data_IF_732850691996
#
_entry.id   IF_732850691996
#
_cell.length_a   1.000
_cell.length_b   1.000
_cell.length_c   1.000
_cell.angle_alpha   90.00
_cell.angle_beta   90.00
_cell.angle_gamma   90.00
#
_symmetry.space_group_name_H-M   'P 1'
#
loop_
_entity.id
_entity.type
_entity.pdbx_description
1 polymer ?
#
# COMPACT_ATOMS: atom_id res chain seq x y z
N UNK A 1 -2.21 3.57 -28.15
CA UNK A 1 -2.89 4.19 -27.49
C UNK A 1 -2.93 3.87 -26.06
N UNK A 2 -3.23 5.02 -25.26
CA UNK A 2 -2.77 4.89 -23.78
C UNK A 2 -4.11 4.98 -22.91
N UNK A 3 -4.66 3.91 -21.86
CA UNK A 3 -5.74 3.52 -21.63
C UNK A 3 -5.34 3.10 -19.92
N UNK A 4 -5.76 4.41 -18.85
CA UNK A 4 -6.10 3.92 -17.89
C UNK A 4 -7.06 3.52 -17.01
N UNK A 5 -7.59 2.47 -16.10
CA UNK A 5 -8.61 1.79 -16.06
C UNK A 5 -8.12 0.77 -14.53
N UNK A 6 -9.27 -0.35 -14.95
CA UNK A 6 -9.33 -0.83 -13.72
C UNK A 6 -8.77 -2.25 -14.47
N UNK A 7 -7.87 -3.42 -13.70
CA UNK A 7 -7.73 -4.52 -14.19
C UNK A 7 -8.36 -5.37 -15.35
N UNK A 8 -8.40 -5.74 -16.21
CA UNK A 8 -9.47 -6.88 -16.91
C UNK A 8 -9.05 -8.40 -16.76
N UNK A 9 -9.77 -9.30 -16.48
CA UNK A 9 -9.59 -10.57 -16.77
C UNK A 9 -8.46 -11.24 -18.02
N UNK A 10 -7.54 -11.67 -17.95
CA UNK A 10 -6.83 -12.15 -18.34
C UNK A 10 -5.19 -11.45 -18.52
N UNK A 11 -5.44 -10.25 -17.74
CA UNK A 11 -4.13 -9.54 -17.51
C UNK A 11 -3.16 -9.68 -16.29
N UNK A 12 -3.83 -11.07 -15.14
CA UNK A 12 -2.86 -11.14 -14.35
C UNK A 12 -1.90 -11.71 -14.72
N UNK A 13 -1.08 -12.22 -15.18
CA UNK A 13 0.24 -12.73 -15.72
C UNK A 13 1.04 -11.22 -16.11
N UNK A 14 0.47 -10.72 -16.64
CA UNK A 14 1.11 -9.45 -17.61
C UNK A 14 1.60 -8.21 -16.10
N UNK A 15 0.35 -8.05 -15.11
CA UNK A 15 0.68 -7.19 -13.96
C UNK A 15 1.67 -8.30 -12.94
N UNK A 16 0.91 -9.34 -12.76
CA UNK A 16 2.60 -10.59 -12.13
C UNK A 16 3.94 -10.04 -12.39
N UNK A 17 3.66 -10.26 -13.56
CA UNK A 17 5.35 -9.91 -14.25
C UNK A 17 5.93 -8.86 -13.96
N UNK A 18 5.40 -7.52 -14.08
CA UNK A 18 5.24 -5.99 -14.29
C UNK A 18 5.86 -6.08 -12.31
N UNK A 19 4.84 -6.38 -11.64
CA UNK A 19 5.28 -6.66 -9.59
C UNK A 19 6.81 -7.39 -9.87
N UNK A 20 6.89 -8.41 -9.93
CA UNK A 20 7.91 -8.89 -9.83
C UNK A 20 9.45 -8.37 -10.34
N UNK A 21 9.17 -7.64 -11.49
CA UNK A 21 10.05 -6.82 -11.92
C UNK A 21 10.20 -5.77 -11.30
N UNK A 22 10.08 -5.28 -10.31
CA UNK A 22 9.91 -4.21 -10.02
C UNK A 22 9.97 -4.07 -8.00
N UNK A 23 9.42 -5.13 -7.65
CA UNK A 23 9.27 -5.37 -6.51
C UNK A 23 10.20 -6.73 -5.69
N UNK A 24 10.26 -7.69 -6.87
CA UNK A 24 11.01 -8.57 -6.66
C UNK A 24 9.98 -10.04 -6.35
N UNK A 25 9.02 -9.54 -5.84
CA UNK A 25 7.82 -10.55 -4.99
C UNK A 25 7.49 -11.62 -6.26
N UNK A 26 6.72 -12.44 -5.58
CA UNK A 26 6.79 -13.76 -6.45
C UNK A 26 5.42 -14.27 -6.28
N UNK A 27 4.40 -15.57 -6.91
CA UNK A 27 3.03 -15.47 -7.29
C UNK A 27 2.60 -15.87 -6.05
N UNK A 28 3.18 -16.48 -5.17
CA UNK A 28 2.63 -16.67 -3.92
C UNK A 28 2.28 -14.87 -2.82
N UNK A 29 3.29 -14.42 -3.22
CA UNK A 29 3.16 -13.28 -2.43
C UNK A 29 1.89 -12.53 -3.07
N UNK A 30 1.95 -12.21 -4.49
CA UNK A 30 0.45 -11.61 -4.74
C UNK A 30 -0.45 -12.37 -4.79
N UNK A 31 -0.63 -13.72 -4.31
CA UNK A 31 -2.37 -14.54 -4.44
C UNK A 31 -2.58 -14.33 -2.69
N UNK A 32 -1.30 -14.29 -2.21
CA UNK A 32 -1.94 -13.99 -0.87
C UNK A 32 -2.31 -12.44 -0.53
N UNK A 33 -1.83 -11.16 -1.07
CA UNK A 33 -2.16 -10.14 -1.28
C UNK A 33 -3.77 -9.89 -1.83
N UNK A 34 -3.68 -10.29 -2.63
CA UNK A 34 -5.30 -10.53 -3.58
C UNK A 34 -5.74 -10.95 -2.46
N UNK A 35 -5.71 -11.77 -1.94
CA UNK A 35 -6.58 -12.58 -1.26
C UNK A 35 -7.17 -11.39 0.02
N UNK A 36 -6.04 -10.87 1.12
CA UNK A 36 -6.33 -10.37 2.19
C UNK A 36 -6.27 -8.44 1.63
N UNK A 37 -5.63 -7.97 0.99
CA UNK A 37 -5.61 -6.78 0.78
C UNK A 37 -6.40 -5.61 0.10
N UNK A 38 -6.46 -6.02 -1.27
CA UNK A 38 -6.76 -6.03 -2.61
C UNK A 38 -7.40 -6.52 -3.50
N UNK A 39 -8.50 -7.04 -3.81
CA UNK A 39 -8.77 -8.13 -4.98
C UNK A 39 -8.79 -7.65 -6.31
N UNK A 40 -7.93 -8.73 -6.78
CA UNK A 40 -7.80 -8.66 -8.79
C UNK A 40 -8.11 -7.50 -9.60
N UNK A 41 -9.87 -7.34 -9.29
CA UNK A 41 -10.41 -6.58 -10.21
C UNK A 41 -10.53 -5.33 -9.89
N UNK A 42 -9.74 -4.64 -8.42
CA UNK A 42 -9.49 -3.38 -7.68
C UNK A 42 -8.10 -2.68 -8.27
N UNK A 43 -7.25 -3.38 -9.16
CA UNK A 43 -6.34 -3.63 -9.29
C UNK A 43 -6.36 -2.05 -10.78
N UNK A 44 -5.41 -1.25 -10.01
CA UNK A 44 -5.44 0.15 -11.39
C UNK A 44 -4.36 -0.22 -12.33
N UNK A 45 -4.29 -0.23 -13.97
CA UNK A 45 -3.67 -0.25 -14.72
C UNK A 45 -3.23 0.91 -15.83
N UNK A 46 -2.42 1.02 -16.32
CA UNK A 46 -1.98 1.99 -17.73
C UNK A 46 -1.88 0.83 -18.54
N UNK A 47 -2.18 0.85 -19.46
CA UNK A 47 -1.90 0.03 -20.87
C UNK A 47 -1.22 1.10 -21.78
N UNK A 48 -0.03 0.52 -22.68
CA UNK A 48 -0.13 1.86 -24.02
C UNK A 48 -0.51 0.29 -25.00
N UNK A 49 -1.08 0.42 -26.26
CA UNK A 49 -1.22 -0.52 -27.22
C UNK A 49 -1.74 -1.97 -26.71
N UNK A 50 -2.58 -2.51 -25.71
CA UNK A 50 -2.71 -3.38 -25.03
C UNK A 50 -1.95 -3.79 -24.13
N UNK A 51 -0.26 -2.99 -23.99
CA UNK A 51 0.92 -3.37 -23.03
C UNK A 51 0.84 -2.86 -21.60
N UNK A 52 0.31 -3.58 -20.47
CA UNK A 52 0.22 -3.21 -19.03
C UNK A 52 2.16 -2.05 -19.17
N UNK A 53 2.20 -0.75 -18.71
CA UNK A 53 2.57 -0.32 -19.05
C UNK A 53 3.04 -0.07 -16.87
N UNK A 54 1.86 0.35 -16.20
CA UNK A 54 2.25 0.65 -14.97
C UNK A 54 1.11 0.53 -13.94
N UNK A 55 1.16 -0.08 -12.77
CA UNK A 55 0.16 -0.45 -12.21
C UNK A 55 0.40 0.21 -10.62
N UNK A 56 -0.91 -0.06 -10.13
CA UNK A 56 -1.35 0.93 -8.49
C UNK A 56 -2.41 0.70 -7.91
N UNK A 57 -2.34 0.00 -6.77
CA UNK A 57 -3.41 -0.89 -6.12
C UNK A 57 -3.79 0.95 -4.73
N UNK A 58 -5.07 0.94 -4.76
CA UNK A 58 -5.76 1.96 -3.76
C UNK A 58 -6.59 1.09 -3.31
N UNK A 59 -6.01 0.76 -2.11
CA UNK A 59 -7.10 -0.21 -1.00
C UNK A 59 -7.21 1.11 0.26
N UNK A 60 -8.98 0.70 0.50
CA UNK A 60 -9.52 2.11 1.32
C UNK A 60 -9.07 1.57 2.84
N UNK A 61 -8.54 2.59 3.32
CA UNK A 61 -8.08 2.23 4.93
C UNK A 61 -9.20 3.68 5.69
N UNK A 62 -8.95 3.47 6.95
CA UNK A 62 -9.89 4.62 7.94
C UNK A 62 -8.45 5.78 8.52
N UNK A 63 -8.34 6.80 8.28
CA UNK A 63 -7.47 7.39 9.20
C UNK A 63 -8.35 8.17 10.57
N UNK A 64 -7.80 7.88 11.31
CA UNK A 64 -8.28 8.35 12.72
C UNK A 64 -7.78 9.82 13.13
N UNK A 65 -8.10 10.61 13.33
CA UNK A 65 -7.90 11.96 13.71
C UNK A 65 -7.64 11.96 15.24
N UNK A 66 -7.06 13.28 16.07
CA UNK A 66 -6.78 13.25 17.63
C UNK A 66 -8.69 13.00 18.39
N UNK A 67 -8.79 13.86 17.33
CA UNK A 67 -10.43 14.32 18.27
C UNK A 67 -11.87 12.78 17.59
N UNK A 68 -10.98 12.07 17.04
CA UNK A 68 -11.70 10.51 16.97
C UNK A 68 -12.25 10.88 15.98
N UNK A 69 -12.50 11.67 15.22
CA UNK A 69 -13.19 11.87 13.76
C UNK A 69 -12.30 10.80 12.73
N UNK A 70 -13.14 9.89 12.06
CA UNK A 70 -12.72 9.30 10.97
C UNK A 70 -13.02 9.95 9.23
N UNK A 71 -11.38 9.36 8.92
CA UNK A 71 -11.91 10.37 7.40
C UNK A 71 -11.93 8.55 6.87
N UNK A 72 -12.23 8.46 5.58
CA UNK A 72 -12.37 7.77 4.28
C UNK A 72 -10.65 7.99 3.71
N UNK A 73 -9.91 7.18 3.73
CA UNK A 73 -8.81 7.14 2.79
C UNK A 73 -8.44 6.56 2.37
N UNK A 74 -7.41 6.25 1.23
CA UNK A 74 -6.99 5.59 0.14
C UNK A 74 -5.47 5.52 0.35
N UNK A 75 -5.30 4.02 0.41
CA UNK A 75 -3.50 3.83 -0.01
C UNK A 75 -2.99 3.81 -0.60
N UNK A 76 -2.32 4.79 -2.04
CA UNK A 76 -1.33 4.84 -2.93
C UNK A 76 -0.01 3.42 -2.67
N UNK A 77 -0.49 2.11 -2.61
CA UNK A 77 0.50 1.41 -2.88
C UNK A 77 0.58 0.51 -4.05
N UNK A 78 1.71 0.15 -4.36
CA UNK A 78 2.70 -0.63 -5.06
C UNK A 78 2.93 0.11 -6.67
N UNK A 79 2.82 2.00 -6.65
CA UNK A 79 2.65 2.00 -7.70
C UNK A 79 4.34 1.52 -8.46
N UNK A 80 3.80 1.35 -9.63
CA UNK A 80 4.96 0.19 -10.84
C UNK A 80 4.71 0.61 -12.19
N UNK A 81 5.65 0.78 -12.88
CA UNK A 81 6.07 1.53 -13.97
C UNK A 81 6.85 0.42 -14.37
N UNK A 82 6.49 0.34 -15.76
CA UNK A 82 7.69 -0.88 -16.89
C UNK A 82 9.09 -0.04 -16.71
N UNK A 83 10.25 -0.78 -16.31
CA UNK A 83 11.77 0.05 -16.49
C UNK A 83 11.91 0.33 -17.90
N UNK A 84 11.29 -0.37 -18.68
CA UNK A 84 11.51 -0.05 -20.45
C UNK A 84 10.48 0.91 -20.92
N UNK A 85 9.71 1.61 -20.22
CA UNK A 85 8.35 2.37 -19.92
C UNK A 85 8.74 3.52 -19.32
N UNK A 86 9.72 3.87 -18.31
CA UNK A 86 10.23 5.23 -17.09
C UNK A 86 10.43 6.06 -18.41
N UNK A 87 10.51 7.18 -17.22
CA UNK A 87 10.35 8.99 -17.92
C UNK A 87 9.85 8.76 -19.64
N UNK A 88 8.57 8.38 -19.51
CA UNK A 88 7.78 8.93 -20.48
C UNK A 88 5.80 9.58 -19.32
N UNK A 89 6.51 9.71 -17.99
CA UNK A 89 5.26 10.51 -17.32
C UNK A 89 4.64 9.04 -16.98
N UNK A 90 4.08 8.16 -17.24
CA UNK A 90 3.23 7.22 -16.87
C UNK A 90 3.02 7.11 -15.11
N UNK A 91 3.88 6.87 -14.16
CA UNK A 91 3.73 6.96 -13.03
C UNK A 91 3.08 8.44 -12.54
N UNK A 92 3.31 9.41 -13.05
CA UNK A 92 2.99 11.07 -12.70
C UNK A 92 1.10 10.66 -12.89
N UNK A 93 0.67 9.93 -14.57
CA UNK A 93 -0.60 9.72 -14.79
C UNK A 93 -1.30 9.00 -14.21
N UNK A 94 -0.47 7.90 -13.67
CA UNK A 94 -1.14 6.57 -12.67
C UNK A 94 -1.42 7.18 -11.37
N UNK A 95 -0.66 7.50 -10.95
CA UNK A 95 -1.17 8.98 -9.70
C UNK A 95 -2.47 9.68 -9.57
N UNK A 96 -2.20 10.33 -10.80
CA UNK A 96 -3.52 11.28 -10.96
C UNK A 96 -4.93 10.43 -11.35
N UNK A 97 -4.47 9.64 -11.79
CA UNK A 97 -5.63 8.21 -12.24
C UNK A 97 -6.32 7.84 -11.00
N UNK A 98 -5.11 7.33 -9.92
CA UNK A 98 -5.96 7.05 -8.54
C UNK A 98 -6.27 7.81 -8.07
N UNK A 99 -5.88 8.88 -7.91
CA UNK A 99 -6.57 9.88 -6.98
C UNK A 99 -7.91 10.61 -7.52
N UNK A 100 -8.05 10.51 -8.70
CA UNK A 100 -9.29 10.88 -9.10
C UNK A 100 -10.50 9.42 -9.38
N UNK A 101 -10.00 8.50 -8.84
CA UNK A 101 -10.28 6.85 -8.51
C UNK A 101 -10.77 7.04 -7.38
N UNK A 102 -10.23 7.10 -6.37
CA UNK A 102 -9.92 7.55 -5.13
C UNK A 102 -11.58 8.47 -4.20
N UNK A 103 -11.14 9.88 -5.19
CA UNK A 103 -12.36 11.07 -5.36
C UNK A 103 -13.45 10.37 -5.58
N UNK A 104 -13.69 9.35 -6.39
CA UNK A 104 -14.99 9.21 -6.94
C UNK A 104 -15.64 8.31 -6.18
N UNK A 105 -14.62 7.46 -5.24
CA UNK A 105 -15.05 6.44 -4.52
C UNK A 105 -15.57 7.10 -3.10
N UNK A 106 -15.36 8.31 -3.30
CA UNK A 106 -15.71 9.03 -1.83
C UNK A 106 -14.56 9.21 -0.82
N UNK A 107 -13.34 9.15 -0.98
CA UNK A 107 -12.09 9.20 0.07
C UNK A 107 -11.65 10.59 0.45
N UNK A 108 -11.42 10.98 1.30
CA UNK A 108 -10.96 12.10 1.83
C UNK A 108 -9.97 12.84 1.66
N UNK A 109 -9.21 11.74 1.45
CA UNK A 109 -8.16 11.59 1.38
C UNK A 109 -6.79 10.75 0.85
N UNK A 110 -5.86 10.33 -0.30
CA UNK A 110 -5.14 9.52 -0.29
C UNK A 110 -3.53 9.73 0.91
N UNK A 111 -3.01 8.78 1.29
CA UNK A 111 -1.43 8.66 1.91
C UNK A 111 -0.96 7.54 1.50
N UNK A 112 0.16 7.43 1.41
CA UNK A 112 1.61 6.85 0.95
C UNK A 112 2.94 6.71 1.60
N UNK A 113 3.59 5.46 1.51
CA UNK A 113 4.62 5.78 2.14
C UNK A 113 5.99 5.64 0.86
N UNK A 114 6.74 6.91 0.32
CA UNK A 114 7.87 6.32 -0.01
C UNK A 114 8.85 5.09 0.31
N UNK A 115 9.50 4.57 -1.03
CA UNK A 115 9.68 2.98 -0.78
C UNK A 115 11.41 3.43 -0.50
N UNK A 116 11.80 4.68 -0.90
CA UNK A 116 13.17 5.08 -0.70
C UNK A 116 13.28 6.71 -0.69
N UNK A 117 14.11 7.58 -0.27
CA UNK A 117 13.85 9.07 0.22
C UNK A 117 13.99 9.74 -1.15
N UNK A 118 14.76 9.20 -2.29
CA UNK A 118 14.91 9.52 -3.80
C UNK A 118 13.01 9.86 -4.14
N UNK A 119 12.40 9.45 -3.88
CA UNK A 119 11.02 9.40 -4.08
C UNK A 119 10.35 10.30 -3.60
N UNK A 120 10.43 10.82 -2.59
CA UNK A 120 10.01 12.11 -1.75
C UNK A 120 10.09 13.84 -2.90
N UNK A 121 10.72 13.80 -3.71
CA UNK A 121 10.68 14.74 -4.48
C UNK A 121 9.49 14.55 -5.62
N UNK A 122 9.47 13.15 -6.56
CA UNK A 122 8.38 13.08 -7.07
C UNK A 122 7.26 13.45 -6.62
N UNK A 123 6.74 12.78 -5.24
CA UNK A 123 5.73 12.72 -4.54
C UNK A 123 5.43 14.12 -4.44
N UNK A 124 6.45 15.13 -3.89
CA UNK A 124 6.18 16.50 -3.68
C UNK A 124 5.80 17.17 -5.24
N UNK A 125 6.10 16.65 -6.40
CA UNK A 125 5.95 17.38 -7.38
C UNK A 125 4.19 16.80 -7.71
N UNK A 126 3.61 15.92 -6.95
CA UNK A 126 2.32 15.59 -7.24
C UNK A 126 1.40 16.27 -6.35
N UNK A 127 1.76 17.60 -5.03
CA UNK A 127 1.64 17.79 -4.08
C UNK A 127 0.78 17.28 -2.81
N UNK A 128 1.86 16.00 -2.78
CA UNK A 128 1.69 15.16 -1.45
C UNK A 128 3.01 15.75 -1.00
N UNK A 129 2.47 15.89 0.44
CA UNK A 129 3.34 16.29 1.79
C UNK A 129 3.43 15.62 2.67
N UNK A 130 4.97 15.95 3.71
CA UNK A 130 5.13 14.50 4.96
C UNK A 130 3.77 14.84 5.75
N UNK A 131 3.32 13.89 5.98
CA UNK A 131 2.05 14.05 7.15
C UNK A 131 2.35 13.66 8.43
N UNK A 132 3.56 12.41 8.37
CA UNK A 132 4.15 11.16 9.46
C UNK A 132 5.40 11.51 9.57
N UNK A 133 5.92 11.25 11.09
CA UNK A 133 6.79 11.07 11.05
C UNK A 133 6.77 9.61 12.17
N UNK A 134 7.87 8.52 11.97
CA UNK A 134 8.20 7.72 12.98
C UNK A 134 9.30 7.57 13.98
N UNK A 135 9.88 7.31 15.06
CA UNK A 135 10.47 6.97 15.76
C UNK A 135 11.07 5.89 15.80
N UNK A 136 12.40 5.81 14.88
CA UNK A 136 13.32 4.06 14.52
C UNK A 136 14.41 4.13 15.72
N UNK A 137 13.82 2.99 16.11
CA UNK A 137 15.12 2.74 17.34
C UNK A 137 16.04 1.39 17.38
N UNK A 138 17.34 1.44 16.79
CA UNK A 138 17.98 -0.02 16.73
C UNK A 138 18.06 -0.26 18.43
N UNK A 139 17.99 -1.52 18.77
CA UNK A 139 18.17 -2.51 19.98
C UNK A 139 19.35 -3.75 20.06
N UNK A 140 20.38 -3.32 20.43
CA UNK A 140 20.91 -4.48 19.95
C UNK A 140 20.38 -6.05 20.65
N UNK A 141 20.87 -7.13 19.48
CA UNK A 141 19.75 -8.34 20.00
C UNK A 141 20.16 -9.35 20.96
N UNK A 142 21.56 -8.57 21.85
CA UNK A 142 21.47 -9.69 22.97
C UNK A 142 20.61 -8.72 24.12
N UNK A 143 20.13 -7.31 23.85
CA UNK A 143 19.29 -6.26 24.83
C UNK A 143 17.71 -7.17 24.75
N UNK A 144 17.29 -8.04 23.51
CA UNK A 144 15.83 -8.52 23.34
C UNK A 144 15.63 -9.78 24.15
N UNK A 145 15.46 -9.58 25.21
CA UNK A 145 14.80 -11.01 25.75
C UNK A 145 13.56 -11.61 25.46
N UNK A 146 13.45 -12.34 24.53
CA UNK A 146 12.13 -13.01 24.23
C UNK A 146 11.46 -13.19 25.52
N UNK A 147 10.22 -13.00 25.99
CA UNK A 147 9.11 -13.35 26.31
C UNK A 147 8.76 -15.06 26.48
N UNK A 148 9.11 -15.70 27.50
CA UNK A 148 8.92 -16.93 27.25
C UNK A 148 7.16 -16.89 27.20
N UNK A 149 6.69 -17.54 26.22
CA UNK A 149 5.14 -18.03 26.76
C UNK A 149 4.24 -16.83 26.42
N UNK A 150 4.60 -15.76 25.66
CA UNK A 150 3.77 -14.63 24.66
C UNK A 150 2.93 -15.88 23.34
N UNK A 151 1.41 -16.20 23.73
CA UNK A 151 1.05 -16.54 22.57
C UNK A 151 1.07 -15.21 21.15
N UNK A 152 0.80 -15.60 20.13
CA UNK A 152 0.33 -15.19 18.94
C UNK A 152 -0.59 -14.18 19.41
N UNK A 153 -1.17 -13.15 19.01
CA UNK A 153 -1.73 -12.05 19.14
C UNK A 153 -3.06 -12.27 17.88
N UNK A 154 -4.14 -12.74 17.88
CA UNK A 154 -4.89 -12.39 17.19
C UNK A 154 -5.13 -11.14 16.14
N UNK A 155 -5.38 -11.02 14.98
CA UNK A 155 -5.52 -9.48 14.18
C UNK A 155 -6.13 -8.83 14.60
N UNK A 156 -7.55 -9.37 15.55
CA UNK A 156 -8.44 -8.61 16.24
C UNK A 156 -7.65 -8.12 17.63
N UNK A 157 -7.27 -8.87 18.21
CA UNK A 157 -6.53 -8.01 19.49
C UNK A 157 -5.53 -7.66 18.97
N UNK A 158 -4.76 -7.73 18.50
CA UNK A 158 -3.69 -6.55 17.98
C UNK A 158 -3.79 -5.05 17.38
N UNK A 159 -5.15 -5.56 16.65
CA UNK A 159 -5.83 -3.66 16.49
C UNK A 159 -6.06 -3.23 17.52
N UNK A 160 -7.19 -4.02 18.30
CA UNK A 160 -8.01 -3.36 19.65
C UNK A 160 -6.45 -2.79 20.69
N UNK A 161 -5.34 -3.35 20.87
CA UNK A 161 -4.19 -3.03 21.79
C UNK A 161 -4.02 -1.79 20.42
N UNK A 162 -3.41 -1.29 19.50
CA UNK A 162 -2.75 -0.39 18.32
C UNK A 162 -3.98 0.73 18.55
N UNK A 163 -5.48 0.72 18.65
CA UNK A 163 -6.23 1.46 18.71
C UNK A 163 -6.08 2.28 20.12
N UNK A 164 -6.04 1.44 20.93
CA UNK A 164 -6.14 1.70 22.82
C UNK A 164 -4.71 2.94 22.91
N UNK A 165 -3.32 2.51 22.48
CA UNK A 165 -2.53 3.30 22.27
C UNK A 165 -2.17 4.36 21.89
N UNK A 166 -3.22 4.18 20.76
CA UNK A 166 -3.20 5.30 19.26
C UNK A 166 -3.82 6.45 19.65
N UNK A 167 -4.56 6.23 20.73
CA UNK A 167 -5.96 7.08 20.80
C UNK A 167 -5.84 8.54 21.25
N UNK A 168 -6.18 9.22 20.09
CA UNK A 168 -5.75 10.91 21.05
C UNK A 168 -4.43 11.27 19.72
N UNK A 169 -4.32 10.49 18.99
CA UNK A 169 -3.12 10.72 17.98
C UNK A 169 -3.88 10.65 16.41
N UNK A 170 -3.42 11.29 15.24
CA UNK A 170 -3.56 11.01 13.86
C UNK A 170 -3.00 9.28 13.52
N UNK A 171 -3.47 8.58 13.10
CA UNK A 171 -2.92 7.21 12.61
C UNK A 171 -3.85 6.70 11.51
N UNK A 172 -3.03 5.55 11.08
CA UNK A 172 -4.00 4.86 10.02
C UNK A 172 -4.55 3.63 10.55
N UNK A 173 -5.83 3.17 10.56
CA UNK A 173 -6.53 2.02 11.01
C UNK A 173 -6.92 1.24 10.16
N UNK A 174 -6.42 0.57 9.94
CA UNK A 174 -6.15 -0.81 8.95
C UNK A 174 -7.11 -1.62 9.65
N UNK A 175 -7.85 -3.01 8.79
CA UNK A 175 -8.31 -3.85 9.23
C UNK A 175 -7.62 -5.22 9.22
N UNK A 176 -8.17 -5.76 9.64
CA UNK A 176 -7.61 -7.14 10.73
C UNK A 176 -7.04 -7.96 9.25
N UNK A 177 -7.51 -8.11 8.03
CA UNK A 177 -7.23 -8.32 6.67
C UNK A 177 -5.39 -8.51 6.65
N UNK A 178 -5.50 -6.85 6.44
CA UNK A 178 -4.11 -6.30 6.61
C UNK A 178 -3.41 -6.62 7.74
N UNK A 179 -3.53 -6.56 8.95
CA UNK A 179 -2.68 -7.14 10.26
C UNK A 179 -2.02 -8.56 9.25
N UNK A 180 -3.17 -9.73 8.91
CA UNK A 180 -3.05 -11.13 8.61
C UNK A 180 -1.86 -11.09 7.66
N UNK A 181 -2.11 -9.60 6.66
CA UNK A 181 -1.00 -9.82 5.61
C UNK A 181 -0.07 -9.54 6.03
N UNK A 182 0.58 -8.61 7.20
CA UNK A 182 1.72 -8.23 7.78
C UNK A 182 2.00 -9.62 8.65
N UNK A 183 1.19 -10.76 9.30
CA UNK A 183 1.70 -11.62 10.36
C UNK A 183 2.61 -12.55 8.73
N UNK A 184 1.44 -12.66 7.86
CA UNK A 184 2.02 -13.73 6.45
C UNK A 184 3.44 -13.47 6.41
N UNK A 185 3.90 -12.38 6.10
CA UNK A 185 5.18 -11.36 5.63
C UNK A 185 6.20 -11.81 6.52
N UNK A 186 5.64 -11.68 8.00
CA UNK A 186 6.89 -11.64 8.59
C UNK A 186 6.91 -13.48 9.16
N UNK A 187 6.70 -14.55 8.67
CA UNK A 187 6.63 -15.67 8.70
C UNK A 187 8.05 -16.43 7.48
N UNK A 188 7.98 -15.78 6.65
CA UNK A 188 9.10 -15.98 5.44
C UNK A 188 10.41 -15.17 6.08
N UNK A 189 10.94 -14.64 7.07
CA UNK A 189 11.83 -14.38 7.27
C UNK A 189 12.39 -14.92 8.84
#
# INVERSE_FOLDING_TARGET
MVELRKARAGEEKAIAALWGRVFGDDGAFLAEFYRLCVPYDQMLVLAEDSVVRSILCAPEMTMRLPNEKALKCGYMYALATDPEARNQGFGREMMRYGEAYLKNEGADCAILVPAEPSLFRFFDSLDYVPAFSHLRREVPGDQVVPERGADPATPGEYNSLRRHWLKGRCYADYGDDLVEFQRYLSQGT
#
